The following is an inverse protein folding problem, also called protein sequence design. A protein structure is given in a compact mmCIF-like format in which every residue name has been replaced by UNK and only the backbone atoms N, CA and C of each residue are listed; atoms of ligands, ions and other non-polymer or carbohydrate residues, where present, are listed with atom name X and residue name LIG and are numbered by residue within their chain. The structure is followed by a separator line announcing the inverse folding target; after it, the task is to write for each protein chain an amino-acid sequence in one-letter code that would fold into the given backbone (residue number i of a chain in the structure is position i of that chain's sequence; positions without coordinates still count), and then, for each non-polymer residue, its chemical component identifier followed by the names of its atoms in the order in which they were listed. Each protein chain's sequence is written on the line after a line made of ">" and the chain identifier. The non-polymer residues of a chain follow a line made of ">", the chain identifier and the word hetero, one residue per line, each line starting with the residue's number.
data_IF_286313017619
#
_entry.id   IF_286313017619
#
_cell.length_a   1.000
_cell.length_b   1.000
_cell.length_c   1.000
_cell.angle_alpha   90.00
_cell.angle_beta   90.00
_cell.angle_gamma   90.00
#
_symmetry.space_group_name_H-M   'P 1'
#
loop_
_entity.id
_entity.type
_entity.pdbx_description
1 polymer ?
#
# COMPACT_ATOMS: atom_id res chain seq x y z
N UNK A 1 -16.77 5.96 -0.14
CA UNK A 1 -17.54 7.44 0.76
C UNK A 1 -18.68 8.02 -0.20
N UNK A 2 -19.88 7.82 0.36
CA UNK A 2 -21.00 8.70 -0.36
C UNK A 2 -20.68 10.10 0.16
N UNK A 3 -20.45 10.82 -1.51
CA UNK A 3 -20.54 12.67 -0.76
C UNK A 3 -21.92 12.95 -1.23
N UNK A 4 -22.80 14.35 -0.37
CA UNK A 4 -23.56 15.13 -0.58
C UNK A 4 -23.26 16.54 -1.16
N UNK A 5 -22.38 16.70 -0.52
CA UNK A 5 -22.00 18.02 -0.95
C UNK A 5 -20.05 18.38 -1.65
N UNK A 6 -20.22 19.11 -2.78
CA UNK A 6 -19.21 18.79 -3.53
C UNK A 6 -17.60 18.99 -2.57
N UNK A 7 -17.74 20.06 -1.50
CA UNK A 7 -16.51 21.10 -0.61
C UNK A 7 -15.80 19.38 0.10
N UNK A 8 -16.97 18.01 0.28
CA UNK A 8 -16.35 16.80 0.82
C UNK A 8 -15.48 16.44 -0.27
N UNK A 9 -15.39 16.43 -1.26
CA UNK A 9 -14.43 16.82 -2.90
C UNK A 9 -13.17 16.00 -1.95
N UNK A 10 -12.42 17.57 -1.92
CA UNK A 10 -11.13 17.63 -1.56
C UNK A 10 -10.47 16.88 -0.41
N UNK A 11 -10.87 16.64 0.87
CA UNK A 11 -11.19 16.32 2.16
C UNK A 11 -11.36 14.84 2.15
N UNK A 12 -12.23 14.22 1.55
CA UNK A 12 -11.72 12.33 1.03
C UNK A 12 -10.87 12.11 -0.01
N UNK A 13 -10.88 13.06 -0.61
CA UNK A 13 -9.37 13.05 -1.74
C UNK A 13 -7.79 12.88 -0.91
N UNK A 14 -7.97 13.58 0.10
CA UNK A 14 -6.95 13.71 1.08
C UNK A 14 -6.89 12.40 2.20
N UNK A 15 -7.69 12.16 2.51
CA UNK A 15 -8.09 10.86 3.36
C UNK A 15 -7.71 9.67 2.85
N UNK A 16 -8.12 9.49 1.58
CA UNK A 16 -8.42 8.02 0.85
C UNK A 16 -7.21 8.19 -0.07
N UNK A 17 -6.64 9.45 -0.65
CA UNK A 17 -5.08 9.42 -1.22
C UNK A 17 -3.88 8.50 -0.22
N UNK A 18 -3.25 7.38 -0.48
CA UNK A 18 -2.36 6.80 0.38
C UNK A 18 -0.81 7.89 0.39
N UNK A 19 -0.85 8.37 1.72
CA UNK A 19 0.63 9.05 1.74
C UNK A 19 2.10 8.13 1.03
N UNK A 20 3.09 8.86 0.96
CA UNK A 20 4.08 8.22 0.49
C UNK A 20 4.87 7.39 0.95
N UNK A 21 5.18 7.92 2.61
CA UNK A 21 5.64 6.58 3.33
C UNK A 21 4.72 5.42 3.48
N UNK A 22 3.68 5.33 2.87
CA UNK A 22 2.74 4.03 3.09
C UNK A 22 3.03 3.45 1.55
N UNK A 23 3.27 3.90 0.71
CA UNK A 23 3.43 3.82 -0.49
C UNK A 23 4.58 3.00 -0.73
N UNK A 24 5.99 3.27 -0.12
CA UNK A 24 7.41 2.89 0.10
C UNK A 24 7.60 1.96 0.89
N UNK A 25 6.67 1.38 2.36
CA UNK A 25 6.53 0.72 2.88
C UNK A 25 5.87 -0.15 2.12
N UNK A 26 4.20 -0.35 1.49
CA UNK A 26 3.69 -1.00 0.48
C UNK A 26 4.52 -2.30 -0.35
N UNK A 27 5.60 -0.66 -1.02
CA UNK A 27 6.53 -1.28 -2.08
C UNK A 27 8.05 -2.57 -1.47
N UNK A 28 8.31 -2.12 -0.11
CA UNK A 28 9.00 -2.75 0.46
C UNK A 28 8.19 -4.23 0.49
N UNK A 29 6.93 -3.81 1.26
CA UNK A 29 6.54 -5.43 1.64
C UNK A 29 6.43 -5.96 0.28
N UNK A 30 5.95 -5.93 -0.40
CA UNK A 30 5.76 -6.59 -1.72
C UNK A 30 7.37 -7.31 -2.08
N UNK A 31 7.84 -6.50 -2.53
CA UNK A 31 9.54 -6.88 -2.44
C UNK A 31 10.01 -8.19 -1.88
N UNK A 32 10.00 -7.82 -0.35
CA UNK A 32 10.21 -9.12 0.21
C UNK A 32 9.36 -10.06 0.73
N UNK A 33 7.86 -9.90 0.66
CA UNK A 33 7.05 -10.91 0.17
C UNK A 33 7.64 -11.90 -0.95
N UNK A 34 7.66 -11.14 -2.17
CA UNK A 34 7.93 -12.02 -3.22
C UNK A 34 9.52 -12.61 -3.40
N UNK A 35 10.58 -12.08 -2.80
CA UNK A 35 12.08 -13.19 -2.07
C UNK A 35 11.51 -14.26 -1.03
N UNK A 36 10.71 -13.77 -0.03
CA UNK A 36 10.46 -14.81 0.79
C UNK A 36 9.57 -15.67 0.61
N UNK A 37 8.34 -15.43 -0.27
CA UNK A 37 7.84 -16.68 -0.90
C UNK A 37 8.49 -17.48 -2.04
N UNK A 38 9.33 -17.05 -1.91
CA UNK A 38 10.75 -18.46 -2.76
C UNK A 38 11.15 -18.99 -2.24
N UNK A 39 11.34 -18.83 -1.25
CA UNK A 39 12.17 -19.60 0.09
C UNK A 39 10.70 -20.06 1.25
N UNK A 40 9.69 -20.21 0.37
CA UNK A 40 8.41 -21.17 1.64
C UNK A 40 8.66 -20.24 3.12
N UNK A 41 8.96 -19.04 3.38
CA UNK A 41 8.86 -18.39 4.29
C UNK A 41 7.62 -17.21 4.56
N UNK A 42 6.70 -17.61 5.36
CA UNK A 42 4.80 -17.10 5.01
C UNK A 42 4.85 -15.81 6.36
N UNK A 43 6.08 -15.84 7.11
CA UNK A 43 5.68 -14.61 8.26
C UNK A 43 7.29 -14.27 8.29
N UNK A 44 7.66 -12.81 8.65
CA UNK A 44 8.75 -11.96 8.93
C UNK A 44 8.44 -10.75 9.34
N UNK A 45 9.82 -10.20 9.47
CA UNK A 45 9.52 -8.90 10.23
C UNK A 45 10.22 -7.53 9.05
N UNK A 46 9.69 -6.70 9.04
CA UNK A 46 10.18 -5.91 7.91
C UNK A 46 9.38 -4.25 9.01
N UNK A 47 10.79 -3.43 9.04
CA UNK A 47 10.45 -2.28 9.82
C UNK A 47 10.14 -2.63 11.25
N UNK A 48 10.74 -3.74 11.73
CA UNK A 48 10.17 -4.08 13.21
C UNK A 48 8.58 -4.32 12.82
N UNK A 49 7.87 -4.57 12.28
CA UNK A 49 6.15 -5.05 12.09
C UNK A 49 6.59 -6.63 11.91
N UNK A 50 5.84 -7.42 12.60
CA UNK A 50 5.73 -9.06 11.83
C UNK A 50 4.66 -8.66 10.65
N UNK A 51 4.85 -9.62 8.82
CA UNK A 51 4.40 -9.34 8.53
C UNK A 51 4.39 -10.50 7.66
N UNK A 52 2.75 -10.57 7.66
CA UNK A 52 2.27 -12.63 7.28
C UNK A 52 1.78 -12.11 5.33
N UNK A 53 1.64 -13.21 4.90
CA UNK A 53 1.30 -13.15 3.63
C UNK A 53 -0.15 -12.79 3.29
N UNK A 54 -1.40 -12.51 4.01
CA UNK A 54 -2.11 -11.46 4.09
C UNK A 54 -2.14 -9.91 3.80
N UNK A 55 -0.45 -9.93 3.93
CA UNK A 55 -0.60 -8.12 3.65
C UNK A 55 0.11 -7.69 2.69
N UNK A 56 0.21 -9.14 2.10
CA UNK A 56 0.68 -8.80 0.37
C UNK A 56 -0.54 -8.34 -0.77
N UNK A 57 -2.30 -8.89 -0.40
CA UNK A 57 -2.81 -8.45 -1.19
C UNK A 57 -3.10 -6.62 -0.88
N UNK A 58 -2.76 -6.40 0.61
CA UNK A 58 -2.95 -5.01 1.32
C UNK A 58 -2.10 -4.04 0.75
N UNK A 59 -0.89 -4.73 0.14
CA UNK A 59 0.13 -3.69 0.02
C UNK A 59 0.06 -3.20 -1.55
N UNK A 60 -0.05 -4.60 -2.17
CA UNK A 60 -0.84 -4.11 -3.70
C UNK A 60 -2.03 -3.42 -3.75
N UNK A 61 -2.92 -3.53 -2.73
CA UNK A 61 -4.04 -2.79 -2.88
C UNK A 61 -3.86 -0.86 -2.97
N UNK A 62 -2.78 -0.95 -1.89
CA UNK A 62 -2.23 0.10 -1.73
C UNK A 62 -1.20 1.23 -2.59
N UNK A 63 -0.60 0.42 -3.41
CA UNK A 63 0.05 0.69 -4.40
C UNK A 63 -0.65 0.86 -5.46
N UNK A 64 -1.79 0.24 -5.91
CA UNK A 64 -2.56 0.44 -7.28
C UNK A 64 -3.56 1.38 -6.71
N UNK A 65 -3.87 1.78 -5.35
CA UNK A 65 -4.53 3.06 -5.21
C UNK A 65 -3.73 4.14 -5.59
N UNK A 66 -2.46 4.25 -5.33
CA UNK A 66 -1.51 5.70 -5.47
C UNK A 66 -1.82 5.67 -6.87
N UNK A 67 -1.34 4.34 -7.95
CA UNK A 67 -1.44 4.61 -9.25
C UNK A 67 -2.40 5.15 -9.91
N UNK A 68 -3.72 4.43 -8.94
CA UNK A 68 -5.14 5.03 -9.75
C UNK A 68 -4.83 6.69 -9.44
N UNK A 69 -4.68 7.19 -8.69
CA UNK A 69 -4.15 8.99 -7.10
C UNK A 69 -3.45 9.60 -8.78
N UNK A 70 -2.90 8.61 -9.13
CA UNK A 70 -1.44 9.73 -9.59
C UNK A 70 -0.79 10.35 -9.06
N UNK A 71 -0.23 9.54 -7.81
CA UNK A 71 0.54 9.99 -6.66
C UNK A 71 1.50 8.76 -6.62
N UNK A 72 1.95 7.53 -7.42
CA UNK A 72 2.86 6.51 -6.76
C UNK A 72 3.82 6.99 -8.24
N UNK A 73 5.33 7.30 -8.02
CA UNK A 73 6.51 7.63 -8.01
C UNK A 73 7.55 6.39 -8.30
N UNK A 74 7.06 5.26 -7.77
CA UNK A 74 7.82 4.07 -7.70
C UNK A 74 7.50 3.26 -9.12
N UNK A 75 8.53 2.06 -8.82
CA UNK A 75 8.62 0.92 -9.94
C UNK A 75 8.37 -0.29 -10.14
N UNK A 76 7.35 -0.40 -9.29
CA UNK A 76 6.50 -1.78 -9.54
C UNK A 76 5.20 -0.98 -10.14
#
# INVERSE_FOLDING_TARGET
>A
KSLVNPRQIDVVHKIFTPTQKEIIFAEKVVKEIDEKKTLGIGVFTVDGKMIDIAFYDGAKRTIALAKASGVYEGDL
#
